data_IF_581544607120
#
_entry.id   IF_581544607120
#
_cell.length_a   1.000
_cell.length_b   1.000
_cell.length_c   1.000
_cell.angle_alpha   90.00
_cell.angle_beta   90.00
_cell.angle_gamma   90.00
#
_symmetry.space_group_name_H-M   'P 1'
#
loop_
_entity.id
_entity.type
_entity.pdbx_description
1 polymer ?
#
# COMPACT_ATOMS: atom_id res chain seq x y z
N UNK A 1 11.77 -2.25 -30.05
CA UNK A 1 10.48 -3.13 -28.99
C UNK A 1 9.37 -2.19 -29.60
N UNK A 2 8.83 -2.16 -30.81
CA UNK A 2 7.17 -1.66 -30.70
C UNK A 2 6.35 -2.97 -30.58
N UNK A 3 6.29 -3.30 -29.16
CA UNK A 3 5.09 -4.20 -29.91
C UNK A 3 3.68 -3.40 -28.49
N UNK A 4 3.13 -2.41 -29.54
CA UNK A 4 1.64 -1.83 -29.88
C UNK A 4 0.66 -2.65 -30.19
N UNK A 5 0.56 -3.82 -29.57
CA UNK A 5 -0.39 -4.75 -29.54
C UNK A 5 -1.73 -4.74 -28.70
N UNK A 6 -2.97 -4.00 -29.50
CA UNK A 6 -4.12 -4.00 -29.20
C UNK A 6 -4.59 -4.66 -28.43
N UNK A 7 -5.08 -3.75 -26.87
CA UNK A 7 -5.59 -4.86 -25.52
C UNK A 7 -6.91 -5.16 -26.28
N UNK A 8 -7.08 -6.55 -26.94
CA UNK A 8 -8.62 -7.28 -26.78
C UNK A 8 -9.27 -8.01 -25.73
N UNK A 9 -10.46 -7.81 -25.18
CA UNK A 9 -10.93 -8.36 -24.53
C UNK A 9 -10.65 -9.71 -24.00
N UNK A 10 -10.04 -10.40 -24.91
CA UNK A 10 -9.87 -12.18 -24.15
C UNK A 10 -8.34 -11.37 -23.49
N UNK A 11 -7.53 -10.40 -23.98
CA UNK A 11 -6.37 -10.37 -23.29
C UNK A 11 -6.67 -9.88 -21.84
N UNK A 12 -7.64 -9.26 -22.02
CA UNK A 12 -7.60 -8.54 -20.57
C UNK A 12 -8.16 -9.73 -19.48
N UNK A 13 -9.16 -10.66 -20.13
CA UNK A 13 -9.59 -11.55 -19.29
C UNK A 13 -8.39 -12.67 -18.75
N UNK A 14 -7.96 -12.33 -19.59
CA UNK A 14 -6.22 -13.43 -19.66
C UNK A 14 -5.45 -13.17 -18.42
N UNK A 15 -5.12 -11.25 -18.44
CA UNK A 15 -4.77 -10.81 -17.55
C UNK A 15 -5.33 -10.67 -15.89
N UNK A 16 -6.59 -10.76 -15.88
CA UNK A 16 -7.52 -10.31 -14.79
C UNK A 16 -7.48 -12.03 -14.48
N UNK A 17 -7.53 -13.37 -14.98
CA UNK A 17 -7.22 -14.34 -14.51
C UNK A 17 -5.40 -14.88 -14.31
N UNK A 18 -4.71 -13.96 -14.17
CA UNK A 18 -3.46 -14.23 -13.77
C UNK A 18 -2.84 -14.19 -12.54
N UNK A 19 -3.44 -15.20 -11.69
CA UNK A 19 -3.28 -15.18 -10.34
C UNK A 19 -2.15 -15.18 -9.52
N UNK A 20 -1.03 -14.89 -9.83
CA UNK A 20 0.39 -14.83 -9.45
C UNK A 20 0.28 -12.99 -8.97
N UNK A 21 -0.71 -11.88 -9.73
CA UNK A 21 -1.21 -10.66 -9.36
C UNK A 21 -2.03 -10.23 -8.52
N UNK A 22 -2.86 -10.93 -8.43
CA UNK A 22 -4.09 -11.02 -7.04
C UNK A 22 -3.18 -10.83 -5.94
N UNK A 23 -2.70 -11.47 -5.01
CA UNK A 23 -2.21 -10.88 -3.76
C UNK A 23 -1.87 -9.47 -4.06
N UNK A 24 -1.03 -8.42 -5.12
CA UNK A 24 -0.50 -7.69 -5.14
C UNK A 24 -2.20 -6.80 -5.09
N UNK A 25 -2.92 -7.17 -5.78
CA UNK A 25 -4.19 -6.15 -5.80
C UNK A 25 -4.85 -5.93 -4.34
N UNK A 26 -5.08 -7.37 -3.93
CA UNK A 26 -5.46 -7.33 -2.62
C UNK A 26 -4.54 -6.46 -1.59
N UNK A 27 -3.21 -6.19 -1.78
CA UNK A 27 -2.60 -5.21 -0.63
C UNK A 27 -2.57 -4.06 -1.66
N UNK A 28 -2.64 -3.85 -2.92
CA UNK A 28 -3.11 -1.81 -3.17
C UNK A 28 -4.45 -1.76 -2.64
N UNK A 29 -5.68 -3.15 -1.95
CA UNK A 29 -6.63 -2.43 -1.71
C UNK A 29 -6.74 -2.25 -0.17
N UNK A 30 -5.83 -3.04 0.37
CA UNK A 30 -5.93 -3.21 1.88
C UNK A 30 -5.17 -1.70 2.79
N UNK A 31 -4.05 -1.99 2.09
CA UNK A 31 -2.83 -1.15 2.95
C UNK A 31 -2.98 0.53 2.90
N UNK A 32 -3.72 0.84 1.89
CA UNK A 32 -3.93 2.41 2.21
C UNK A 32 -5.37 2.80 2.98
N UNK A 33 -5.68 2.02 3.50
CA UNK A 33 -6.72 2.37 4.21
C UNK A 33 -6.88 2.95 5.49
N UNK A 34 -5.95 2.47 6.30
CA UNK A 34 -5.70 2.99 7.48
C UNK A 34 -5.31 4.72 7.95
N UNK A 35 -4.31 5.20 6.94
CA UNK A 35 -4.10 6.46 6.78
C UNK A 35 -5.37 7.05 5.84
N UNK A 36 -6.31 6.86 5.12
CA UNK A 36 -7.01 7.48 4.55
C UNK A 36 -7.69 8.27 4.96
N UNK A 37 -8.67 7.79 5.93
CA UNK A 37 -9.33 8.57 6.87
C UNK A 37 -8.75 9.85 7.79
N UNK A 38 -7.90 9.70 8.28
CA UNK A 38 -6.82 10.68 8.81
C UNK A 38 -6.29 11.90 7.80
N UNK A 39 -5.82 11.56 6.28
CA UNK A 39 -5.42 12.49 5.72
C UNK A 39 -6.83 13.40 5.13
N UNK A 40 -7.95 12.79 4.85
CA UNK A 40 -9.25 13.62 4.59
C UNK A 40 -9.67 14.46 5.41
N UNK A 41 -9.49 14.03 6.70
CA UNK A 41 -10.67 14.71 7.61
C UNK A 41 -8.98 15.74 9.26
N UNK A 42 -7.63 15.62 8.39
CA UNK A 42 -6.87 16.44 9.85
C UNK A 42 -7.38 17.37 9.60
N UNK A 43 -7.39 18.59 8.72
CA UNK A 43 -7.96 19.99 8.83
C UNK A 43 -9.16 20.25 9.93
N UNK A 44 -10.38 19.26 9.79
CA UNK A 44 -11.43 19.17 10.28
C UNK A 44 -10.83 18.75 12.02
N UNK A 45 -10.13 17.98 12.18
CA UNK A 45 -9.30 17.39 13.56
C UNK A 45 -8.83 18.51 14.30
N UNK A 46 -8.33 18.93 13.59
CA UNK A 46 -7.07 20.59 13.71
C UNK A 46 -7.67 21.70 14.20
N UNK A 47 -9.27 21.95 13.23
CA UNK A 47 -9.85 22.62 14.11
C UNK A 47 -10.87 22.78 15.10
N UNK A 48 -11.46 21.14 15.21
CA UNK A 48 -11.86 20.36 16.31
C UNK A 48 -11.17 20.55 17.92
N UNK A 49 -9.94 20.56 17.51
CA UNK A 49 -9.27 21.35 18.78
C UNK A 49 -8.35 22.97 19.16
N UNK A 50 -9.53 23.42 18.57
CA UNK A 50 -9.21 24.87 18.66
C UNK A 50 -8.72 25.62 18.13
N UNK A 51 -7.41 24.89 16.29
CA UNK A 51 -6.88 26.07 15.85
C UNK A 51 -7.71 26.78 14.79
N UNK A 52 -7.06 27.91 14.72
CA UNK A 52 -7.49 28.55 13.06
C UNK A 52 -7.55 27.95 11.86
N UNK A 53 -8.62 27.92 11.04
CA UNK A 53 -8.41 27.66 9.65
C UNK A 53 -7.04 27.87 8.87
N UNK A 54 -6.13 29.67 8.67
CA UNK A 54 -5.20 29.37 8.53
C UNK A 54 -3.63 28.80 9.13
N UNK A 55 -3.60 28.68 10.44
CA UNK A 55 -2.76 27.92 10.98
C UNK A 55 -3.05 26.32 11.06
N UNK A 56 -4.11 25.52 10.64
CA UNK A 56 -4.67 24.22 10.70
C UNK A 56 -3.88 23.91 9.09
N UNK A 57 -4.18 24.86 7.97
CA UNK A 57 -3.40 24.71 6.90
C UNK A 57 -2.13 24.87 7.06
N UNK A 58 -1.62 25.61 7.42
CA UNK A 58 0.07 26.01 7.70
C UNK A 58 0.45 24.56 8.30
N UNK A 59 -0.55 23.85 9.69
CA UNK A 59 0.20 22.86 9.70
C UNK A 59 0.38 21.20 8.98
N UNK A 60 -0.14 21.33 7.83
CA UNK A 60 -0.20 20.77 6.85
C UNK A 60 1.18 20.47 6.00
N UNK A 61 1.81 21.67 6.25
CA UNK A 61 3.20 21.47 5.59
C UNK A 61 4.59 20.43 6.44
N UNK A 62 4.09 20.78 7.71
CA UNK A 62 5.46 19.55 7.85
C UNK A 62 5.22 18.25 7.91
N UNK A 63 4.29 17.64 7.86
CA UNK A 63 3.89 16.26 7.88
C UNK A 63 4.26 15.77 5.99
N UNK A 64 3.99 17.01 5.44
CA UNK A 64 3.96 16.65 3.69
C UNK A 64 5.58 16.54 3.37
N UNK A 65 6.28 17.47 4.58
CA UNK A 65 7.95 17.19 4.08
C UNK A 65 8.22 15.99 4.77
N UNK A 66 7.86 15.28 6.04
CA UNK A 66 8.09 14.00 6.45
C UNK A 66 7.63 13.48 5.58
N UNK A 67 6.54 13.08 4.89
CA UNK A 67 6.26 12.04 3.95
C UNK A 67 7.00 12.17 2.44
N UNK A 68 7.56 13.16 2.47
CA UNK A 68 8.61 13.03 1.10
C UNK A 68 9.57 12.47 1.89
N UNK A 69 10.49 12.90 2.45
CA UNK A 69 11.49 12.37 2.98
C UNK A 69 11.28 10.78 3.06
N UNK A 70 10.50 10.44 4.14
CA UNK A 70 10.03 8.73 4.44
C UNK A 70 9.76 7.96 2.92
N UNK A 71 9.13 8.66 2.13
CA UNK A 71 8.70 7.79 0.80
C UNK A 71 10.38 8.28 0.25
N UNK A 72 11.13 8.62 0.05
CA UNK A 72 12.17 8.81 -0.44
C UNK A 72 13.22 7.67 -0.25
N UNK A 73 13.52 7.63 1.39
CA UNK A 73 14.46 6.89 2.31
C UNK A 73 13.98 5.27 2.17
N UNK A 74 12.46 4.98 2.00
CA UNK A 74 11.91 3.57 1.93
C UNK A 74 12.01 3.18 0.60
N UNK A 75 12.34 4.06 -0.24
CA UNK A 75 12.20 3.51 -1.95
C UNK A 75 13.98 3.31 -1.69
N UNK A 76 14.42 4.15 -1.02
CA UNK A 76 16.17 3.70 -1.50
C UNK A 76 16.48 2.66 -1.09
N UNK A 77 15.89 2.15 0.44
CA UNK A 77 15.77 1.11 1.26
C UNK A 77 15.48 -0.25 0.85
N UNK A 78 14.61 0.17 -0.14
CA UNK A 78 13.43 -0.92 -1.06
C UNK A 78 14.74 -1.75 -2.13
N UNK A 79 15.48 -0.68 -3.06
CA UNK A 79 16.16 -0.88 -3.41
C UNK A 79 17.69 -1.69 -2.90
N UNK A 80 18.02 -1.08 -1.78
CA UNK A 80 19.68 -1.84 -1.21
C UNK A 80 19.03 -3.18 -0.47
N UNK A 81 17.96 -3.19 -0.37
CA UNK A 81 17.89 -4.59 0.50
C UNK A 81 17.25 -6.03 -0.02
N UNK A 82 16.77 -5.10 -1.85
CA UNK A 82 16.49 -5.72 -3.03
C UNK A 82 15.22 -7.00 -2.12
N UNK A 83 14.47 -6.42 -1.04
CA UNK A 83 13.27 -7.27 -0.35
C UNK A 83 12.32 -5.98 -0.54
N UNK A 84 11.39 -6.18 -1.37
CA UNK A 84 9.99 -5.29 -1.58
C UNK A 84 9.05 -5.69 -0.99
N UNK A 85 8.98 -6.66 -0.12
CA UNK A 85 7.65 -7.53 1.05
C UNK A 85 8.12 -6.48 2.10
N UNK A 86 8.71 -6.96 2.66
CA UNK A 86 9.19 -6.47 4.15
C UNK A 86 9.13 -5.53 3.81
N UNK A 87 10.42 -4.48 3.32
CA UNK A 87 10.08 -2.90 3.20
C UNK A 87 9.17 -2.39 3.21
N UNK A 88 7.76 -2.96 2.19
CA UNK A 88 6.45 -2.33 2.49
C UNK A 88 5.54 -2.55 3.49
N UNK A 89 5.98 -3.88 4.15
CA UNK A 89 5.52 -3.79 5.40
C UNK A 89 5.67 -2.71 6.75
N UNK A 90 6.53 -1.89 6.76
CA UNK A 90 7.50 -1.11 7.28
C UNK A 90 5.75 0.21 7.44
N UNK A 91 5.80 0.22 6.18
CA UNK A 91 4.23 1.14 6.66
C UNK A 91 3.12 0.63 7.18
N UNK A 92 2.74 -0.72 7.12
CA UNK A 92 1.72 -0.96 8.73
C UNK A 92 2.46 -0.96 9.97
N UNK A 93 3.43 -1.65 9.90
CA UNK A 93 3.87 -1.41 11.11
C UNK A 93 4.24 -0.08 11.66
N UNK A 94 4.32 0.64 10.99
CA UNK A 94 5.03 2.70 11.56
C UNK A 94 3.20 2.85 12.00
N UNK A 95 2.17 2.72 11.07
CA UNK A 95 0.69 2.99 11.56
C UNK A 95 -0.15 2.44 12.85
N UNK A 96 0.45 1.11 12.68
CA UNK A 96 -0.15 0.14 13.82
C UNK A 96 0.10 1.24 15.51
N UNK A 97 0.82 1.79 16.04
CA UNK A 97 0.84 2.47 17.07
C UNK A 97 0.13 3.49 17.01
N UNK A 98 -0.09 4.54 15.53
CA UNK A 98 -0.27 5.14 15.97
C UNK A 98 -1.56 5.51 16.15
N UNK A 99 -2.53 4.61 15.24
CA UNK A 99 -3.66 3.93 15.00
C UNK A 99 -4.16 3.50 16.61
N UNK A 100 -3.01 2.86 16.96
CA UNK A 100 -3.58 2.29 18.57
C UNK A 100 -3.71 3.78 19.43
N UNK A 101 -2.69 4.83 19.55
CA UNK A 101 -2.27 5.64 19.94
C UNK A 101 -3.81 6.46 20.09
N UNK A 102 -4.39 6.90 18.56
CA UNK A 102 -5.53 7.42 18.06
C UNK A 102 -6.81 7.06 19.16
N UNK A 103 -6.66 5.46 19.42
CA UNK A 103 -8.02 4.48 19.70
C UNK A 103 -8.13 5.01 21.25
N UNK A 104 -6.71 4.74 22.11
CA UNK A 104 -7.05 4.87 23.51
C UNK A 104 -6.15 5.73 24.42
N UNK A 105 -5.72 6.35 23.59
CA UNK A 105 -5.36 7.86 24.22
C UNK A 105 -6.43 8.84 24.64
N UNK A 106 -6.53 8.91 26.06
CA UNK A 106 -7.65 9.82 26.87
C UNK A 106 -7.13 11.59 26.05
N UNK A 107 -5.82 11.81 25.99
CA UNK A 107 -5.41 12.68 25.50
C UNK A 107 -6.28 13.43 23.91
N UNK A 108 -6.83 12.32 23.26
CA UNK A 108 -6.84 13.24 22.18
C UNK A 108 -8.13 13.66 22.00
N UNK A 109 -7.83 14.95 21.13
CA UNK A 109 -8.65 15.84 20.89
C UNK A 109 -8.73 17.28 22.29
N UNK A 110 -8.47 16.21 23.00
CA UNK A 110 -8.51 17.81 24.09
C UNK A 110 -7.08 18.27 24.06
N UNK A 111 -5.28 17.83 24.05
CA UNK A 111 -4.67 17.94 23.82
C UNK A 111 -4.56 18.58 22.25
N UNK A 112 -4.35 19.47 22.04
CA UNK A 112 -4.03 20.57 20.50
C UNK A 112 -2.72 19.83 19.99
N UNK A 113 -1.96 20.34 20.39
CA UNK A 113 -0.62 19.99 20.57
C UNK A 113 0.14 18.10 20.58
N UNK A 114 -0.50 17.21 21.25
CA UNK A 114 -0.40 16.25 21.12
C UNK A 114 -1.30 15.26 20.21
N UNK A 115 -2.16 15.74 19.75
CA UNK A 115 -3.38 15.22 18.41
C UNK A 115 -2.55 15.83 17.20
N UNK A 116 -1.70 16.64 17.57
CA UNK A 116 -1.37 17.18 16.18
C UNK A 116 -0.05 16.34 15.92
N UNK A 117 0.72 16.25 16.60
CA UNK A 117 2.25 15.15 16.67
C UNK A 117 1.30 13.92 16.22
N UNK A 118 0.77 13.15 17.00
CA UNK A 118 0.44 11.97 16.78
C UNK A 118 -0.34 11.74 15.37
N UNK A 119 -1.36 12.79 14.88
CA UNK A 119 -1.55 12.98 13.14
C UNK A 119 -0.24 13.00 12.40
N UNK A 120 0.61 13.85 12.90
CA UNK A 120 2.17 14.37 11.72
C UNK A 120 2.53 12.96 11.83
N UNK A 121 2.65 12.69 12.64
CA UNK A 121 3.74 11.00 12.84
C UNK A 121 2.83 10.34 11.95
N UNK A 122 1.42 9.77 11.94
CA UNK A 122 0.82 8.88 11.14
C UNK A 122 0.67 9.24 9.70
N UNK A 123 0.53 10.45 9.41
CA UNK A 123 0.92 11.03 8.00
C UNK A 123 2.27 10.97 7.53
N UNK A 124 3.08 11.37 8.26
CA UNK A 124 4.76 11.06 7.64
C UNK A 124 5.01 9.78 7.33
N UNK A 125 4.27 8.50 7.44
CA UNK A 125 4.63 6.95 7.25
C UNK A 125 5.21 6.81 5.74
N UNK A 126 6.11 5.76 5.84
CA UNK A 126 6.33 5.49 5.03
C UNK A 126 6.15 4.91 3.58
N UNK A 127 5.75 6.05 2.49
CA UNK A 127 4.64 4.98 1.76
C UNK A 127 5.11 4.36 0.94
N UNK A 128 4.87 3.17 0.33
CA UNK A 128 5.40 1.59 -0.68
C UNK A 128 4.91 1.54 -1.95
N UNK A 129 3.48 2.25 -2.09
CA UNK A 129 2.97 2.50 -3.13
C UNK A 129 3.94 2.22 -4.51
N UNK A 130 4.79 3.08 -4.22
CA UNK A 130 6.36 2.65 -5.28
C UNK A 130 6.32 1.51 -5.61
N UNK A 131 6.84 0.66 -4.98
CA UNK A 131 7.31 -0.28 -4.62
C UNK A 131 6.51 -1.27 -5.55
N UNK A 132 5.52 -1.43 -4.50
CA UNK A 132 4.22 -2.36 -4.99
C UNK A 132 3.80 -2.18 -6.50
N UNK A 133 3.28 -0.93 -7.27
CA UNK A 133 3.21 -0.73 -8.49
C UNK A 133 4.75 -1.28 -9.05
N UNK A 134 5.99 -1.22 -8.80
CA UNK A 134 7.08 -1.41 -9.76
C UNK A 134 7.08 -3.11 -9.22
N UNK A 135 6.19 -3.71 -8.33
CA UNK A 135 6.00 -4.56 -8.38
C UNK A 135 5.01 -5.55 -8.73
N UNK A 136 4.17 -4.98 -8.88
CA UNK A 136 2.66 -5.53 -10.25
C UNK A 136 3.54 -5.98 -11.89
N UNK A 137 4.32 -4.33 -11.76
CA UNK A 137 4.83 -4.29 -13.44
C UNK A 137 6.03 -5.28 -13.36
N UNK A 138 6.98 -5.76 -12.54
CA UNK A 138 7.63 -6.84 -13.10
C UNK A 138 7.17 -8.04 -12.80
N UNK A 139 6.02 -8.41 -12.08
CA UNK A 139 5.35 -9.86 -11.89
C UNK A 139 4.45 -10.17 -12.99
N UNK A 140 4.28 -8.91 -14.16
CA UNK A 140 3.48 -9.03 -15.36
C UNK A 140 4.32 -9.62 -16.26
N UNK A 141 4.23 -10.45 -17.30
CA UNK A 141 4.88 -11.30 -17.89
C UNK A 141 5.09 -10.57 -19.67
N UNK A 142 4.10 -10.04 -20.15
CA UNK A 142 4.26 -9.09 -21.20
C UNK A 142 3.46 -7.58 -21.49
N UNK A 143 4.50 -7.06 -21.66
CA UNK A 143 3.87 -5.57 -22.15
C UNK A 143 2.34 -5.12 -21.78
N UNK A 144 2.13 -5.84 -22.97
CA UNK A 144 0.09 -5.57 -22.56
C UNK A 144 -0.29 -5.90 -21.72
N UNK A 145 -0.07 -6.87 -20.86
CA UNK A 145 -0.71 -7.58 -19.64
C UNK A 145 0.04 -6.66 -18.20
N UNK A 146 0.96 -5.28 -18.42
CA UNK A 146 1.79 -5.05 -17.41
C UNK A 146 0.92 -3.49 -17.67
N UNK A 147 0.76 -3.09 -18.21
CA UNK A 147 -0.66 -1.91 -18.61
C UNK A 147 -1.82 -2.31 -17.56
N UNK A 148 -2.33 -3.51 -18.30
CA UNK A 148 -3.76 -3.81 -17.70
C UNK A 148 -3.30 -3.84 -15.78
N UNK A 149 -2.48 -4.85 -15.49
CA UNK A 149 -2.20 -4.95 -14.30
C UNK A 149 -2.02 -3.64 -13.74
N UNK A 150 -1.14 -2.83 -14.36
CA UNK A 150 -0.89 -1.36 -13.43
C UNK A 150 -2.53 -0.52 -13.29
N UNK A 151 -3.25 -0.74 -14.23
CA UNK A 151 -4.68 -0.02 -14.02
C UNK A 151 -5.86 -1.09 -13.26
N UNK A 152 -5.81 -2.00 -13.01
CA UNK A 152 -6.45 -2.88 -12.29
C UNK A 152 -5.83 -2.79 -10.53
N UNK A 153 -4.47 -2.64 -10.85
CA UNK A 153 -3.70 -2.06 -9.51
C UNK A 153 -4.16 -0.70 -8.60
N UNK A 154 -4.22 -0.28 -9.54
CA UNK A 154 -4.68 1.57 -9.50
C UNK A 154 -6.21 1.17 -9.13
N UNK A 155 -7.20 0.92 -9.66
CA UNK A 155 -8.54 0.65 -9.34
C UNK A 155 -8.68 0.13 -8.30
N UNK A 156 -7.93 -0.90 -7.64
CA UNK A 156 -7.74 -1.68 -6.02
C UNK A 156 -7.35 -0.68 -5.23
N UNK A 157 -6.68 0.06 -5.12
CA UNK A 157 -6.33 1.68 -4.49
C UNK A 157 -7.12 2.38 -4.40
N UNK A 158 -7.97 2.88 -5.65
CA UNK A 158 -9.00 3.91 -5.30
C UNK A 158 -10.38 3.22 -4.75
N UNK A 159 -10.34 2.19 -4.67
CA UNK A 159 -11.80 1.48 -3.99
C UNK A 159 -11.07 1.17 -2.44
N UNK A 160 -9.96 1.11 -2.33
CA UNK A 160 -9.24 1.04 -0.72
C UNK A 160 -9.76 2.84 -0.28
N UNK A 161 -9.08 3.51 -0.81
CA UNK A 161 -9.82 4.75 -0.63
C UNK A 161 -11.33 5.19 -0.36
N UNK A 162 -11.79 4.56 -1.11
CA UNK A 162 -13.29 4.70 -0.86
C UNK A 162 -14.02 4.00 0.41
N UNK A 163 -13.28 3.23 0.57
CA UNK A 163 -14.00 2.18 1.92
C UNK A 163 -13.13 3.13 3.00
N UNK A 164 -12.06 3.78 2.93
CA UNK A 164 -11.83 4.47 4.27
C UNK A 164 -11.84 5.87 4.58
N UNK A 165 -12.55 6.44 3.32
CA UNK A 165 -13.31 7.71 3.22
C UNK A 165 -14.49 7.04 4.26
N UNK A 166 -15.02 6.30 4.25
CA UNK A 166 -16.41 5.66 4.80
C UNK A 166 -16.43 5.25 6.09
N UNK A 167 -14.90 5.21 6.40
CA UNK A 167 -14.94 4.18 8.42
C UNK A 167 -14.95 5.62 9.19
N UNK A 168 -14.60 6.64 9.03
CA UNK A 168 -14.89 7.71 9.90
C UNK A 168 -16.42 8.16 9.84
N UNK A 169 -17.79 8.43 10.42
CA UNK A 169 -18.81 8.25 10.55
C UNK A 169 -18.82 10.05 11.28
N UNK A 170 -20.24 10.33 11.03
CA UNK A 170 -20.70 11.34 12.06
C UNK A 170 -20.89 10.97 13.29
N UNK A 171 -21.68 10.19 13.60
CA UNK A 171 -21.98 9.36 14.67
C UNK A 171 -21.29 9.11 15.25
N UNK A 172 -19.94 9.44 15.34
CA UNK A 172 -18.59 8.39 15.92
C UNK A 172 -17.60 9.89 16.74
N UNK A 173 -18.10 11.14 15.69
CA UNK A 173 -17.52 12.32 16.50
C UNK A 173 -17.35 12.48 17.99
N UNK A 174 -16.34 12.90 18.71
CA UNK A 174 -15.19 13.85 17.99
C UNK A 174 -13.90 12.60 18.26
N UNK A 175 -14.48 11.53 18.68
CA UNK A 175 -13.01 10.69 19.08
C UNK A 175 -13.08 9.86 18.05
N UNK A 176 -13.95 9.09 17.04
CA UNK A 176 -14.39 7.98 16.15
C UNK A 176 -13.29 6.70 16.95
N UNK A 177 -14.22 6.83 18.01
CA UNK A 177 -13.49 4.94 18.69
C UNK A 177 -13.88 4.01 17.68
N UNK A 178 -14.66 3.59 17.36
CA UNK A 178 -15.26 2.36 16.43
C UNK A 178 -14.33 2.78 15.01
N UNK A 179 -14.43 3.95 14.05
CA UNK A 179 -13.64 4.13 13.29
C UNK A 179 -11.95 3.70 13.69
N UNK A 180 -11.49 4.25 14.71
CA UNK A 180 -9.93 3.61 15.04
C UNK A 180 -9.99 2.56 15.60
N UNK A 181 -10.83 1.08 16.23
CA UNK A 181 -10.99 0.02 15.84
C UNK A 181 -10.72 -0.37 14.88
N UNK A 182 -11.66 -0.57 13.58
CA UNK A 182 -11.56 -0.89 12.91
C UNK A 182 -10.40 -0.23 12.00
N UNK A 183 -9.77 0.75 11.90
CA UNK A 183 -8.52 0.58 10.85
C UNK A 183 -7.40 -0.10 12.08
N UNK A 184 -7.27 -0.36 13.54
CA UNK A 184 -6.70 -1.27 13.75
C UNK A 184 -6.68 -2.94 12.96
N UNK A 185 -8.03 -3.02 13.08
CA UNK A 185 -8.32 -4.15 12.33
C UNK A 185 -7.64 -4.70 10.66
N UNK A 186 -8.08 -3.51 10.19
CA UNK A 186 -7.61 -3.24 8.88
C UNK A 186 -6.58 -3.41 8.79
N UNK A 187 -5.68 -3.03 9.41
CA UNK A 187 -3.92 -2.83 9.80
C UNK A 187 -3.06 -4.22 10.12
N UNK A 188 -3.60 -4.64 10.39
CA UNK A 188 -3.47 -6.55 10.99
C UNK A 188 -4.00 -6.85 9.82
N UNK A 189 -5.12 -6.90 9.09
CA UNK A 189 -5.45 -7.78 7.63
C UNK A 189 -4.05 -7.49 7.09
N UNK A 190 -3.94 -5.87 7.12
CA UNK A 190 -2.58 -5.96 5.94
C UNK A 190 -1.00 -5.81 6.54
N UNK A 191 -1.10 -6.36 7.91
CA UNK A 191 0.54 -6.97 7.75
C UNK A 191 0.43 -8.42 7.55
N UNK A 192 -0.88 -9.02 7.73
CA UNK A 192 -1.04 -10.83 7.17
C UNK A 192 -1.40 -10.77 5.92
N UNK A 193 -1.73 -9.74 5.26
CA UNK A 193 -1.82 -10.02 3.95
C UNK A 193 -0.05 -10.11 3.09
N UNK A 194 0.16 -9.02 3.72
CA UNK A 194 2.17 -8.80 3.25
C UNK A 194 3.13 -10.17 3.88
N UNK A 195 2.81 -10.21 4.76
CA UNK A 195 3.78 -12.01 5.40
C UNK A 195 2.64 -13.12 4.23
N UNK A 196 1.56 -13.05 4.32
CA UNK A 196 1.23 -14.49 2.88
C UNK A 196 1.33 -13.98 1.69
N UNK A 197 1.61 -12.61 0.83
CA UNK A 197 1.81 -12.39 0.16
C UNK A 197 3.49 -12.75 -0.14
N UNK A 198 4.35 -12.37 0.54
CA UNK A 198 5.33 -13.13 0.58
C UNK A 198 5.79 -14.96 1.11
N UNK A 199 4.61 -15.04 1.80
CA UNK A 199 5.25 -16.88 1.44
C UNK A 199 4.42 -17.40 0.30
N UNK A 200 3.14 -16.87 -0.05
CA UNK A 200 3.17 -17.28 -1.69
C UNK A 200 4.01 -17.32 -2.40
N UNK A 201 4.86 -16.07 -2.54
CA UNK A 201 5.65 -16.06 -3.55
C UNK A 201 6.82 -17.18 -3.35
N UNK A 202 7.46 -16.91 -2.15
CA UNK A 202 8.30 -18.27 -1.93
C UNK A 202 8.21 -19.08 -2.14
N UNK A 203 6.72 -19.79 -2.63
CA UNK A 203 6.16 -21.29 -2.60
C UNK A 203 6.40 -20.71 -3.92
N UNK A 204 5.56 -19.86 -4.45
CA UNK A 204 5.70 -20.06 -6.23
C UNK A 204 7.36 -19.92 -6.36
N UNK A 205 7.83 -19.40 -5.98
CA UNK A 205 9.40 -19.50 -6.98
C UNK A 205 10.35 -20.55 -6.28
N UNK A 206 9.72 -21.18 -5.09
CA UNK A 206 10.48 -22.89 -5.40
C UNK A 206 9.78 -24.15 -6.27
N UNK A 207 8.19 -23.60 -6.62
CA UNK A 207 7.98 -24.43 -7.56
C UNK A 207 8.17 -23.98 -9.29
N UNK A 208 8.62 -23.14 -9.13
CA UNK A 208 9.43 -22.92 -10.60
C UNK A 208 10.58 -23.23 -10.53
N UNK A 209 11.64 -23.41 -9.13
CA UNK A 209 12.77 -23.81 -9.25
C UNK A 209 12.94 -25.31 -9.95
N UNK A 210 11.58 -26.22 -9.09
CA UNK A 210 11.54 -27.24 -9.10
C UNK A 210 10.97 -27.82 -10.58
N UNK A 211 10.04 -26.99 -11.13
CA UNK A 211 10.14 -27.55 -12.48
C UNK A 211 11.08 -27.31 -13.28
N UNK A 212 11.90 -25.94 -13.47
CA UNK A 212 13.16 -25.46 -14.18
C UNK A 212 14.57 -26.60 -14.16
N UNK A 213 14.50 -27.05 -12.59
CA UNK A 213 15.48 -28.17 -12.41
C UNK A 213 15.23 -29.42 -12.75
N UNK A 214 13.67 -29.61 -13.00
CA UNK A 214 13.56 -30.72 -13.73
C UNK A 214 13.06 -31.08 -15.57
N UNK A 215 13.36 -29.61 -16.13
CA UNK A 215 13.44 -29.44 -17.42
C UNK A 215 14.96 -29.80 -17.39
N UNK A 216 14.93 -30.72 -18.77
CA UNK A 216 16.64 -31.27 -19.61
C UNK A 216 17.44 -29.98 -19.75
N UNK A 217 18.82 -30.49 -19.83
CA UNK A 217 19.68 -28.72 -20.53
C UNK A 217 19.81 -28.44 -21.48
N UNK A 218 18.92 -29.58 -22.40
CA UNK A 218 18.21 -28.78 -24.01
C UNK A 218 17.21 -27.78 -23.95
N UNK A 219 16.38 -27.88 -23.24
CA UNK A 219 15.50 -27.48 -23.36
C UNK A 219 15.92 -25.82 -22.31
N UNK A 220 16.43 -26.18 -21.32
CA UNK A 220 16.99 -24.61 -20.83
C UNK A 220 17.92 -23.47 -22.11
N UNK A 221 18.32 -24.25 -22.83
CA UNK A 221 19.69 -23.77 -23.69
C UNK A 221 18.41 -23.33 -24.30
N UNK A 222 17.68 -24.45 -25.09
CA UNK A 222 17.31 -23.89 -26.40
C UNK A 222 16.23 -22.27 -25.94
N UNK A 223 15.45 -22.87 -24.40
CA UNK A 223 15.06 -21.16 -24.24
C UNK A 223 15.75 -20.00 -24.24
N UNK A 224 17.02 -19.95 -23.47
CA UNK A 224 18.02 -18.64 -23.40
C UNK A 224 18.13 -18.30 -24.56
N UNK A 225 18.72 -19.27 -25.48
CA UNK A 225 18.77 -18.51 -27.16
C UNK A 225 17.58 -17.86 -27.84
N UNK A 226 16.52 -18.37 -27.34
CA UNK A 226 15.10 -17.53 -28.19
C UNK A 226 14.77 -16.54 -26.74
N UNK A 227 15.80 -16.01 -25.97
CA UNK A 227 15.49 -15.47 -24.85
C UNK A 227 16.69 -13.97 -25.71
N UNK A 228 17.27 -14.32 -26.53
CA UNK A 228 17.95 -12.98 -26.70
C UNK A 228 17.72 -12.27 -27.97
#
# INVERSE_FOLDING_TARGET
MHNRQAITPRRLWNSLRDYDIWPIYLLGLVVYIPQTPMTSYITLILKGVGFGTFTTNLLTIPYSVGHIICLLLLTRLSDWLKERSLVSMIQSIWTLPCVIALRFWPGTMTNAWGTYATVTVLLCYPYCHAILVGWCSKNSNNVGTRTISAALYNMCVQLGAIIGNNIYRADDKPKYHRGNSTLIGINILAILLFIGTKIYYIYRNKHRERVWNAMTEEVSVILWNLAE
#
